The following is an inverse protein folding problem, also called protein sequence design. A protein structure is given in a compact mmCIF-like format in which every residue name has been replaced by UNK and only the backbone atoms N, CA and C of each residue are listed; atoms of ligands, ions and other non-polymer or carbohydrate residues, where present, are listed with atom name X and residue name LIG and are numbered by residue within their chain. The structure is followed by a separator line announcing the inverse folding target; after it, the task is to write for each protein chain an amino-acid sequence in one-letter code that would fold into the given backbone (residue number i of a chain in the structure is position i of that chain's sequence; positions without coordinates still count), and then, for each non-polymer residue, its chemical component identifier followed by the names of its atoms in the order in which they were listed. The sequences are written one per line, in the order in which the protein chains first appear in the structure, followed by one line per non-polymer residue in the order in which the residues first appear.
data_IF_726195721354
#
_entry.id   IF_726195721354
#
_cell.length_a   1.000
_cell.length_b   1.000
_cell.length_c   1.000
_cell.angle_alpha   90.00
_cell.angle_beta   90.00
_cell.angle_gamma   90.00
#
_symmetry.space_group_name_H-M   'P 1'
#
loop_
_entity.id
_entity.type
_entity.pdbx_description
1 polymer ?
#
# COMPACT_ATOMS: atom_id res chain seq x y z
N UNK A 1 18.33 -9.82 44.48
CA UNK A 1 17.52 -9.30 43.04
C UNK A 1 16.74 -9.30 43.14
N UNK A 2 15.96 -7.85 42.48
CA UNK A 2 14.78 -7.17 42.04
C UNK A 2 15.46 -5.64 42.99
N UNK A 3 15.79 -4.76 42.23
CA UNK A 3 15.20 -3.36 41.74
C UNK A 3 15.82 -2.35 40.56
N UNK A 4 16.21 -3.03 39.65
CA UNK A 4 16.71 -2.27 38.50
C UNK A 4 15.75 -2.40 37.28
N UNK A 5 14.41 -2.81 37.59
CA UNK A 5 13.70 -2.98 36.35
C UNK A 5 12.43 -1.63 36.59
N UNK A 6 12.01 -1.38 37.81
CA UNK A 6 11.21 -0.02 38.20
C UNK A 6 11.59 1.40 37.55
N UNK A 7 12.60 1.44 37.72
CA UNK A 7 13.60 2.81 37.28
C UNK A 7 13.32 2.69 35.35
N UNK A 8 13.68 1.96 34.89
CA UNK A 8 13.67 1.76 33.63
C UNK A 8 12.33 2.13 32.74
N UNK A 9 11.04 1.63 33.59
CA UNK A 9 10.07 1.93 32.85
C UNK A 9 9.29 3.31 33.56
N UNK A 10 9.48 3.48 34.69
CA UNK A 10 9.64 4.88 34.99
C UNK A 10 9.61 6.05 33.91
N UNK A 11 11.04 5.66 33.38
CA UNK A 11 11.44 7.16 32.25
C UNK A 11 10.63 6.78 31.27
N UNK A 12 10.41 5.40 30.51
CA UNK A 12 9.58 5.13 29.39
C UNK A 12 8.49 5.54 29.49
N UNK A 13 7.36 5.88 30.65
CA UNK A 13 6.65 6.43 30.72
C UNK A 13 6.32 7.90 30.74
N UNK A 14 6.98 8.56 31.33
CA UNK A 14 7.50 10.02 31.29
C UNK A 14 7.79 10.67 29.71
N UNK A 15 8.40 10.03 29.26
CA UNK A 15 8.60 10.13 27.46
C UNK A 15 7.23 10.33 26.83
N UNK A 16 6.46 9.25 27.10
CA UNK A 16 4.90 9.11 26.45
C UNK A 16 4.22 9.93 26.74
N UNK A 17 4.36 10.91 28.05
CA UNK A 17 3.18 11.74 28.38
C UNK A 17 3.67 13.12 28.05
N UNK A 18 4.78 13.81 27.90
CA UNK A 18 5.00 14.32 26.72
C UNK A 18 5.31 14.71 25.74
N UNK A 19 5.09 13.49 24.72
CA UNK A 19 4.17 13.73 23.83
C UNK A 19 3.42 14.10 22.92
N UNK A 20 2.12 13.56 23.80
CA UNK A 20 0.61 14.25 23.58
C UNK A 20 0.09 15.40 23.95
N UNK A 21 0.76 16.68 24.70
CA UNK A 21 0.59 17.90 24.78
C UNK A 21 1.15 19.18 23.81
N UNK A 22 0.87 18.50 21.85
CA UNK A 22 1.51 19.56 21.03
C UNK A 22 -0.05 20.40 20.93
N UNK A 23 -0.36 20.68 21.49
CA UNK A 23 -2.10 21.87 21.13
C UNK A 23 -1.18 23.29 20.54
N UNK A 24 -1.44 23.20 19.66
CA UNK A 24 -0.79 24.35 18.45
C UNK A 24 -2.05 25.55 18.59
N UNK A 25 -1.99 26.73 19.85
CA UNK A 25 -2.83 27.59 20.11
C UNK A 25 -2.11 28.57 19.10
N UNK A 26 -2.40 29.18 17.91
CA UNK A 26 -2.49 30.02 17.11
C UNK A 26 -3.60 31.16 17.71
N UNK A 27 -2.63 32.04 18.49
CA UNK A 27 -2.44 33.38 18.49
C UNK A 27 -1.98 34.04 18.06
N UNK A 28 -2.88 34.94 16.85
CA UNK A 28 -3.28 36.47 16.00
C UNK A 28 -1.50 37.18 16.88
N UNK A 29 -0.90 37.58 15.72
CA UNK A 29 -0.28 38.94 15.43
C UNK A 29 -0.51 39.22 14.29
N UNK A 30 -0.88 40.85 13.77
CA UNK A 30 -0.88 41.91 12.53
C UNK A 30 -0.12 41.45 11.07
N UNK A 31 -0.54 41.65 10.43
CA UNK A 31 0.37 41.50 9.05
C UNK A 31 1.13 43.47 9.04
N UNK A 32 2.39 43.58 9.79
CA UNK A 32 3.28 44.47 8.78
C UNK A 32 3.40 44.27 6.99
N UNK A 33 2.77 45.43 6.88
CA UNK A 33 2.68 45.63 5.42
C UNK A 33 4.01 45.54 4.74
N UNK A 34 4.59 44.64 3.90
CA UNK A 34 5.75 43.93 3.21
C UNK A 34 5.05 44.38 1.80
N UNK A 35 5.87 44.67 0.79
CA UNK A 35 5.28 44.93 -0.53
C UNK A 35 5.43 43.54 -1.46
N UNK A 36 4.17 42.68 -2.30
CA UNK A 36 3.89 41.21 -2.98
C UNK A 36 5.18 41.01 -3.36
N UNK A 37 5.58 40.12 -2.75
CA UNK A 37 6.75 38.67 -3.43
C UNK A 37 5.48 38.62 -4.07
N UNK A 38 6.44 38.80 -5.64
CA UNK A 38 5.29 37.56 -6.63
C UNK A 38 6.38 36.03 -6.02
N UNK A 39 5.17 35.34 -5.38
CA UNK A 39 5.49 33.67 -4.81
C UNK A 39 4.85 33.59 -6.81
N UNK A 40 6.31 32.74 -7.09
CA UNK A 40 5.98 31.94 -8.04
C UNK A 40 4.55 30.56 -7.65
N UNK A 41 3.41 30.29 -8.15
CA UNK A 41 2.74 29.70 -7.84
C UNK A 41 3.28 28.35 -8.48
N UNK A 42 3.80 27.84 -7.37
CA UNK A 42 4.15 26.20 -7.57
C UNK A 42 3.40 25.42 -7.81
N UNK A 43 2.43 25.11 -9.11
CA UNK A 43 1.45 24.13 -9.34
C UNK A 43 1.94 22.85 -8.29
N UNK A 44 1.57 22.55 -7.22
CA UNK A 44 1.56 21.68 -6.52
C UNK A 44 1.10 20.54 -7.62
N UNK A 45 2.08 19.67 -8.39
CA UNK A 45 1.89 18.67 -9.03
C UNK A 45 1.73 17.64 -8.20
N UNK A 46 0.36 17.44 -8.11
CA UNK A 46 -0.40 16.15 -7.12
C UNK A 46 0.26 14.77 -8.05
N UNK A 47 0.95 14.68 -6.97
CA UNK A 47 1.75 13.00 -7.16
C UNK A 47 0.82 12.36 -6.99
N UNK A 48 0.57 11.76 -8.10
CA UNK A 48 -0.78 10.40 -8.43
C UNK A 48 -0.01 9.24 -8.27
N UNK A 49 0.05 8.78 -7.34
CA UNK A 49 0.57 7.34 -7.02
C UNK A 49 -0.29 6.58 -6.64
N UNK A 50 -0.32 4.85 -7.51
CA UNK A 50 -1.80 3.97 -7.03
C UNK A 50 -0.74 3.20 -6.43
N UNK A 51 -1.44 2.37 -5.39
CA UNK A 51 -0.67 1.73 -4.67
C UNK A 51 -1.23 0.19 -5.28
N UNK A 52 -0.23 -1.20 -5.28
CA UNK A 52 -0.94 -1.89 -5.70
C UNK A 52 -0.65 -3.39 -4.42
N UNK A 53 -1.15 -3.81 -3.69
CA UNK A 53 -1.06 -4.99 -2.94
C UNK A 53 -1.36 -6.10 -3.45
N UNK A 54 -0.97 -7.45 -3.47
CA UNK A 54 -0.72 -8.24 -3.63
C UNK A 54 -0.70 -9.49 -2.38
N UNK A 55 -1.69 -10.12 -2.34
CA UNK A 55 -1.57 -11.02 -1.38
C UNK A 55 -1.34 -12.82 -1.35
N UNK A 56 -0.90 -13.49 -1.06
CA UNK A 56 -1.01 -14.83 -1.19
C UNK A 56 -1.39 -15.46 -0.36
N UNK A 57 -3.30 -16.15 -0.54
CA UNK A 57 -3.75 -16.04 0.77
C UNK A 57 -4.28 -18.09 0.58
N UNK A 58 -3.42 -18.27 -0.52
CA UNK A 58 -3.46 -20.00 0.04
C UNK A 58 -3.53 -20.87 0.73
N UNK A 59 -3.55 -22.19 0.77
CA UNK A 59 -3.68 -22.66 2.28
C UNK A 59 -2.14 -22.92 2.65
N UNK A 60 -1.95 -22.79 4.21
CA UNK A 60 -0.64 -23.54 4.69
C UNK A 60 -0.42 -24.20 4.11
N UNK A 61 1.09 -24.45 3.39
CA UNK A 61 2.29 -25.75 3.01
C UNK A 61 1.84 -25.58 1.30
N UNK A 62 0.83 -24.45 0.81
CA UNK A 62 1.08 -24.49 -0.48
C UNK A 62 2.28 -23.97 -1.14
N UNK A 63 2.50 -23.78 -1.85
CA UNK A 63 3.47 -23.32 -3.01
C UNK A 63 3.48 -21.81 -3.03
N UNK A 64 4.55 -21.70 -3.11
CA UNK A 64 4.77 -19.60 -3.36
C UNK A 64 4.33 -18.98 -4.65
N UNK A 65 4.02 -17.93 -4.43
CA UNK A 65 3.20 -17.49 -5.62
C UNK A 65 4.47 -16.56 -6.40
N UNK A 66 4.64 -16.72 -7.89
CA UNK A 66 5.44 -15.81 -8.16
C UNK A 66 4.79 -14.72 -9.20
N UNK A 67 4.89 -13.29 -9.23
CA UNK A 67 4.45 -12.16 -9.70
C UNK A 67 5.03 -11.16 -10.58
N UNK A 68 4.47 -10.80 -11.53
CA UNK A 68 5.47 -10.35 -12.33
C UNK A 68 4.41 -9.25 -13.19
N UNK A 69 4.68 -7.83 -13.92
CA UNK A 69 4.04 -6.91 -14.14
C UNK A 69 4.60 -5.96 -15.44
N UNK A 70 3.70 -5.36 -16.10
CA UNK A 70 4.19 -4.74 -17.07
C UNK A 70 5.47 -3.87 -16.80
N UNK A 71 5.72 -3.26 -15.47
CA UNK A 71 5.98 -2.29 -15.01
C UNK A 71 7.04 -2.78 -14.22
N UNK A 72 7.48 -4.00 -14.38
CA UNK A 72 8.57 -4.80 -13.42
C UNK A 72 9.58 -5.85 -14.31
N UNK A 73 10.70 -5.86 -14.04
CA UNK A 73 11.45 -6.60 -15.27
C UNK A 73 11.65 -8.22 -14.00
N UNK A 74 11.40 -7.94 -12.63
CA UNK A 74 12.20 -8.77 -11.95
C UNK A 74 10.75 -9.71 -11.55
N UNK A 75 10.90 -11.24 -11.80
CA UNK A 75 9.60 -11.51 -10.68
C UNK A 75 9.91 -11.38 -9.20
N UNK A 76 8.47 -11.51 -8.51
CA UNK A 76 8.41 -11.16 -7.33
C UNK A 76 7.80 -12.54 -6.52
N UNK A 77 8.38 -13.16 -5.64
CA UNK A 77 7.85 -14.48 -4.55
C UNK A 77 7.45 -13.60 -3.50
N UNK A 78 5.85 -13.56 -3.56
CA UNK A 78 4.55 -12.91 -2.95
C UNK A 78 4.58 -14.45 -1.96
N UNK A 79 5.36 -14.20 -0.40
CA UNK A 79 5.00 -14.99 0.26
C UNK A 79 3.76 -14.93 0.80
N UNK A 80 3.06 -16.12 1.66
CA UNK A 80 2.07 -16.29 2.57
C UNK A 80 1.99 -15.46 3.77
N UNK A 81 1.13 -14.56 3.64
CA UNK A 81 1.13 -13.80 5.05
C UNK A 81 2.33 -12.68 5.04
N UNK A 82 2.80 -12.34 3.71
CA UNK A 82 3.23 -11.36 3.81
C UNK A 82 3.12 -10.54 2.49
N UNK A 83 2.02 -9.91 2.28
CA UNK A 83 1.55 -9.45 1.10
C UNK A 83 2.88 -8.26 0.59
N UNK A 84 2.63 -7.99 -1.40
CA UNK A 84 3.63 -7.15 -1.51
C UNK A 84 3.33 -6.11 -2.49
N UNK A 85 3.51 -5.33 -1.83
CA UNK A 85 3.11 -3.68 -2.70
C UNK A 85 4.18 -2.91 -3.58
N UNK A 86 3.34 -2.24 -4.59
CA UNK A 86 4.07 -2.12 -5.91
C UNK A 86 3.72 -0.30 -5.64
N UNK A 87 4.69 -0.14 -6.37
CA UNK A 87 3.95 1.72 -6.78
C UNK A 87 4.04 1.63 -8.17
N UNK A 88 2.69 2.09 -9.22
CA UNK A 88 2.73 2.72 -10.36
C UNK A 88 1.98 4.25 -10.32
N UNK A 89 2.10 4.56 -11.91
CA UNK A 89 1.43 5.42 -11.93
C UNK A 89 -0.28 4.98 -12.77
N UNK A 90 -1.54 5.74 -12.97
CA UNK A 90 -2.75 5.48 -13.35
C UNK A 90 -2.64 4.81 -14.93
N UNK A 91 -1.40 4.58 -15.30
CA UNK A 91 -1.63 4.03 -16.59
C UNK A 91 -2.28 2.81 -16.80
N UNK A 92 -2.42 1.88 -18.18
CA UNK A 92 -2.96 1.13 -18.13
C UNK A 92 -1.74 -0.70 -17.72
N UNK A 93 -1.96 -1.29 -16.53
CA UNK A 93 -1.03 -2.08 -16.04
C UNK A 93 -1.66 -3.32 -15.94
N UNK A 94 -0.52 -4.31 -16.57
CA UNK A 94 -1.04 -5.90 -16.37
C UNK A 94 0.05 -6.82 -15.90
N UNK A 95 -0.39 -7.51 -15.01
CA UNK A 95 0.32 -8.56 -14.09
C UNK A 95 -0.04 -9.78 -14.25
N UNK A 96 0.65 -11.04 -13.97
CA UNK A 96 0.66 -12.61 -14.27
C UNK A 96 1.32 -12.94 -12.52
N UNK A 97 0.41 -14.20 -11.87
CA UNK A 97 0.59 -14.55 -11.08
C UNK A 97 0.77 -15.77 -11.53
N UNK A 98 1.67 -16.93 -10.71
CA UNK A 98 1.99 -18.19 -11.54
C UNK A 98 2.67 -19.25 -10.34
N UNK A 99 1.74 -19.85 -10.32
CA UNK A 99 2.47 -21.25 -8.93
C UNK A 99 2.52 -22.61 -10.15
N UNK A 100 3.18 -23.65 -9.33
CA UNK A 100 3.65 -24.43 -10.64
C UNK A 100 3.35 -24.99 -11.71
N UNK A 101 2.12 -25.34 -11.64
CA UNK A 101 1.06 -25.40 -13.00
C UNK A 101 0.32 -24.62 -13.82
N UNK A 102 0.12 -23.74 -13.06
CA UNK A 102 -1.01 -22.78 -13.45
C UNK A 102 -0.44 -21.23 -13.48
N UNK A 103 -1.20 -20.51 -13.95
CA UNK A 103 -1.07 -18.80 -13.78
C UNK A 103 -2.28 -18.17 -14.16
N UNK A 104 -2.15 -17.35 -13.57
CA UNK A 104 -3.38 -15.66 -13.99
C UNK A 104 -2.72 -14.79 -14.57
N UNK A 105 -3.21 -14.35 -15.38
CA UNK A 105 -3.09 -13.32 -16.26
C UNK A 105 -4.30 -12.18 -16.09
N UNK A 106 -3.74 -10.99 -15.54
CA UNK A 106 -5.27 -10.11 -15.61
C UNK A 106 -4.83 -8.30 -15.54
N UNK A 107 -5.61 -7.16 -15.53
CA UNK A 107 -5.11 -5.99 -15.36
C UNK A 107 -5.24 -6.10 -14.06
N UNK A 108 -3.57 -5.18 -13.65
CA UNK A 108 -3.84 -4.78 -12.34
C UNK A 108 -4.41 -3.49 -12.20
N UNK A 109 -4.04 -2.46 -13.02
CA UNK A 109 -4.99 -1.70 -12.83
C UNK A 109 -5.51 -1.45 -14.29
N UNK A 110 -6.66 -0.88 -15.01
CA UNK A 110 -7.39 -0.61 -16.05
C UNK A 110 -8.13 0.69 -15.55
N UNK A 111 -8.21 2.17 -16.01
CA UNK A 111 -8.52 3.49 -15.34
C UNK A 111 -10.20 3.25 -15.87
N UNK A 112 -10.90 2.37 -16.95
CA UNK A 112 -12.20 2.33 -17.39
C UNK A 112 -13.16 1.18 -15.96
N UNK A 113 -12.09 0.45 -15.57
CA UNK A 113 -12.81 -0.12 -14.43
C UNK A 113 -12.36 0.16 -12.91
N UNK A 114 -10.97 0.68 -12.41
CA UNK A 114 -10.87 1.01 -11.57
C UNK A 114 -10.87 2.55 -11.25
N UNK A 115 -11.18 3.33 -11.88
CA UNK A 115 -11.31 4.49 -12.13
C UNK A 115 -10.11 5.52 -11.19
N UNK A 116 -10.93 6.55 -10.59
CA UNK A 116 -9.57 7.16 -9.50
C UNK A 116 -9.08 6.21 -8.16
N UNK A 117 -9.40 5.05 -8.01
CA UNK A 117 -8.85 4.16 -6.63
C UNK A 117 -7.26 4.12 -6.50
N UNK A 118 -6.99 4.71 -5.59
CA UNK A 118 -5.36 5.09 -5.87
C UNK A 118 -5.05 3.79 -4.96
N UNK A 119 -5.75 2.57 -4.59
CA UNK A 119 -5.41 1.75 -4.09
C UNK A 119 -6.07 0.41 -4.80
N UNK A 120 -5.26 -0.52 -5.02
CA UNK A 120 -5.90 -1.69 -5.43
C UNK A 120 -5.32 -3.41 -4.51
N UNK A 121 -6.25 -4.20 -4.27
CA UNK A 121 -5.85 -5.37 -3.23
C UNK A 121 -6.14 -6.30 -4.34
N UNK A 122 -5.28 -7.39 -4.22
CA UNK A 122 -5.39 -8.63 -4.57
C UNK A 122 -5.35 -9.69 -3.73
N UNK A 123 -6.17 -10.52 -3.77
CA UNK A 123 -6.07 -11.87 -3.26
C UNK A 123 -5.54 -13.06 -4.17
N UNK A 124 -4.71 -13.99 -4.20
CA UNK A 124 -4.63 -15.17 -5.02
C UNK A 124 -5.14 -16.29 -4.02
N UNK A 125 -5.91 -16.88 -3.80
CA UNK A 125 -7.06 -17.64 -3.99
C UNK A 125 -6.85 -18.90 -4.34
N UNK A 126 -7.37 -20.24 -3.37
CA UNK A 126 -7.27 -21.87 -4.30
C UNK A 126 -7.61 -21.82 -5.74
N UNK A 127 -8.85 -20.79 -5.83
CA UNK A 127 -10.06 -20.98 -6.68
C UNK A 127 -9.74 -19.98 -8.09
N UNK A 128 -9.38 -18.30 -7.41
CA UNK A 128 -9.15 -17.73 -8.37
C UNK A 128 -8.40 -16.26 -7.93
N UNK A 129 -8.26 -15.92 -8.38
CA UNK A 129 -7.41 -14.01 -8.20
C UNK A 129 -8.23 -12.93 -7.61
N UNK A 130 -8.90 -12.71 -6.97
CA UNK A 130 -9.78 -11.62 -6.35
C UNK A 130 -9.09 -10.22 -6.10
N UNK A 131 -9.94 -9.12 -6.71
CA UNK A 131 -9.32 -7.27 -6.01
C UNK A 131 -10.77 -7.23 -5.16
N UNK A 132 -9.79 -6.01 -5.06
CA UNK A 132 -10.54 -5.09 -3.90
C UNK A 132 -9.66 -3.49 -3.71
N UNK A 133 -10.83 -2.75 -3.68
CA UNK A 133 -10.81 -1.81 -3.40
C UNK A 133 -10.20 -0.76 -2.33
N UNK A 134 -10.89 -1.93 -1.55
CA UNK A 134 -11.47 -1.58 0.02
C UNK A 134 -10.71 -2.36 1.19
N UNK A 135 -10.20 -3.96 0.61
CA UNK A 135 -9.65 -4.93 1.49
C UNK A 135 -10.91 -5.58 2.54
N UNK A 136 -11.92 -5.34 2.15
CA UNK A 136 -13.33 -5.79 2.62
C UNK A 136 -14.17 -6.25 1.57
N UNK A 137 -14.26 -5.83 0.50
CA UNK A 137 -15.10 -6.38 -0.48
C UNK A 137 -14.36 -6.77 -1.80
N UNK A 138 -14.79 -7.99 -2.08
CA UNK A 138 -14.09 -9.24 -3.17
C UNK A 138 -14.49 -9.22 -4.23
N UNK A 139 -14.05 -9.40 -5.32
CA UNK A 139 -14.64 -9.59 -6.32
C UNK A 139 -13.68 -10.80 -7.31
N UNK A 140 -14.02 -11.79 -8.04
CA UNK A 140 -13.54 -12.42 -8.68
C UNK A 140 -12.62 -11.69 -9.62
N UNK A 141 -11.68 -11.24 -10.12
CA UNK A 141 -11.41 -11.46 -11.19
C UNK A 141 -10.74 -12.25 -12.51
N UNK A 142 -10.25 -13.13 -11.99
CA UNK A 142 -9.61 -14.26 -12.90
C UNK A 142 -9.46 -15.26 -12.65
N UNK A 143 -9.88 -16.31 -13.09
CA UNK A 143 -9.27 -18.01 -12.67
C UNK A 143 -7.82 -18.41 -12.92
N UNK A 144 -7.33 -19.29 -12.24
CA UNK A 144 -6.50 -20.41 -12.62
C UNK A 144 -6.35 -20.76 -14.02
N UNK A 145 -5.44 -20.72 -14.97
CA UNK A 145 -5.28 -21.20 -15.88
C UNK A 145 -4.53 -22.64 -15.74
N UNK A 146 -4.63 -23.47 -16.30
CA UNK A 146 -3.59 -25.07 -16.16
C UNK A 146 -2.50 -24.44 -17.48
N UNK A 147 -1.30 -24.88 -17.03
CA UNK A 147 0.20 -25.18 -17.93
C UNK A 147 0.23 -26.34 -18.83
#
# INVERSE_FOLDING_TARGET
MGNRIHVSLLMVMVVFVMCLNGSIRANSLTPSQTPPIIQPHLNESYINILVISIANDLPPGSENIYFSSSFRENKLTVKQGHPVAELANFDLHWGELRRMSSYARFYLYDPEQDGSHQRIYYSARTDAVYRSWDNKNWEIRVGWVKI
#
